data_IF_765792432056
#
_entry.id   IF_765792432056
#
_cell.length_a   1.000
_cell.length_b   1.000
_cell.length_c   1.000
_cell.angle_alpha   90.00
_cell.angle_beta   90.00
_cell.angle_gamma   90.00
#
_symmetry.space_group_name_H-M   'P 1'
#
loop_
_entity.id
_entity.type
_entity.pdbx_description
1 polymer ?
#
# COMPACT_ATOMS: atom_id res chain seq x y z
N UNK A 1 7.08 -13.57 -10.42
CA UNK A 1 7.56 -13.09 -11.43
C UNK A 1 8.54 -14.50 -11.95
N UNK A 2 8.62 -15.10 -13.31
CA UNK A 2 9.31 -16.34 -13.29
C UNK A 2 10.58 -16.35 -13.17
N UNK A 3 11.20 -17.48 -12.70
CA UNK A 3 12.62 -17.67 -12.68
C UNK A 3 13.66 -17.78 -13.94
N UNK A 4 14.53 -17.65 -14.27
CA UNK A 4 15.34 -16.65 -13.20
C UNK A 4 15.48 -14.96 -12.92
N UNK A 5 15.30 -15.21 -11.49
CA UNK A 5 14.94 -13.44 -11.26
C UNK A 5 16.76 -12.61 -11.29
N UNK A 6 16.64 -11.80 -11.56
CA UNK A 6 17.31 -10.58 -11.67
C UNK A 6 17.29 -9.32 -11.41
N UNK A 7 17.93 -8.78 -10.92
CA UNK A 7 17.59 -6.95 -10.07
C UNK A 7 18.55 -6.41 -11.46
N UNK A 8 17.23 -5.48 -12.64
CA UNK A 8 18.20 -5.13 -13.48
C UNK A 8 18.96 -3.83 -13.72
N UNK A 9 19.08 -3.39 -12.07
CA UNK A 9 20.34 -1.84 -12.02
C UNK A 9 21.53 -2.72 -11.97
N UNK A 10 21.72 -3.80 -11.23
CA UNK A 10 23.03 -4.81 -11.04
C UNK A 10 23.42 -5.24 -12.42
N UNK A 11 22.19 -6.20 -12.51
CA UNK A 11 22.62 -6.60 -13.89
C UNK A 11 23.58 -5.77 -15.28
N UNK A 12 22.07 -4.37 -15.03
CA UNK A 12 23.25 -3.30 -16.06
C UNK A 12 24.59 -2.83 -15.72
N UNK A 13 24.91 -2.46 -14.00
CA UNK A 13 26.00 -2.22 -13.93
C UNK A 13 27.17 -3.32 -14.31
N UNK A 14 26.62 -4.67 -14.43
CA UNK A 14 27.72 -6.07 -14.78
C UNK A 14 27.66 -5.18 -16.53
N UNK A 15 26.52 -5.64 -17.21
CA UNK A 15 26.89 -5.26 -18.43
C UNK A 15 27.67 -4.15 -18.98
N UNK A 16 27.82 -3.11 -18.51
CA UNK A 16 28.35 -1.72 -18.52
C UNK A 16 29.56 -2.24 -18.58
N UNK A 17 30.19 -3.10 -17.50
CA UNK A 17 31.78 -3.55 -17.42
C UNK A 17 32.42 -4.59 -17.94
N UNK A 18 31.44 -5.34 -18.79
CA UNK A 18 31.82 -6.38 -20.03
C UNK A 18 32.27 -5.97 -21.51
N UNK A 19 30.82 -4.09 -21.67
CA UNK A 19 30.90 -3.90 -22.31
C UNK A 19 32.19 -2.61 -22.25
N UNK A 20 32.54 -2.44 -21.49
CA UNK A 20 33.11 -1.14 -21.61
C UNK A 20 32.13 0.82 -21.84
N UNK A 21 31.17 0.16 -21.53
CA UNK A 21 30.42 0.85 -21.31
C UNK A 21 30.40 2.22 -20.42
N UNK A 22 29.70 3.56 -21.01
CA UNK A 22 29.17 4.17 -19.66
C UNK A 22 27.58 3.30 -19.45
N UNK A 23 27.40 3.89 -18.12
CA UNK A 23 25.55 3.90 -17.54
C UNK A 23 25.28 4.70 -16.60
N UNK A 24 24.24 5.82 -17.01
CA UNK A 24 23.90 6.17 -16.10
C UNK A 24 22.44 5.69 -15.34
N UNK A 25 22.40 5.83 -14.24
CA UNK A 25 21.28 5.59 -13.33
C UNK A 25 20.07 6.40 -12.95
N UNK A 26 19.24 6.58 -13.45
CA UNK A 26 18.42 7.85 -13.01
C UNK A 26 17.47 7.21 -11.74
N UNK A 27 16.87 8.21 -10.76
CA UNK A 27 15.63 8.04 -9.56
C UNK A 27 15.79 8.76 -8.57
N UNK A 28 14.07 9.23 -8.70
CA UNK A 28 14.16 10.15 -7.56
C UNK A 28 14.11 9.81 -6.46
N UNK A 29 14.06 8.30 -6.40
CA UNK A 29 14.56 7.16 -4.67
C UNK A 29 15.23 6.27 -5.01
N UNK A 30 16.45 6.88 -4.77
CA UNK A 30 17.76 5.70 -4.87
C UNK A 30 17.59 5.32 -3.85
N UNK A 31 17.80 3.47 -4.16
CA UNK A 31 18.12 2.60 -2.92
C UNK A 31 19.35 3.18 -2.12
N UNK A 32 19.61 2.89 -0.85
CA UNK A 32 20.73 2.93 0.35
C UNK A 32 21.84 2.60 -0.34
N UNK A 33 21.80 1.41 -0.98
CA UNK A 33 23.09 0.58 -1.62
C UNK A 33 23.43 1.66 -2.57
N UNK A 34 22.81 2.28 -3.30
CA UNK A 34 23.20 3.00 -4.71
C UNK A 34 24.03 4.35 -3.90
N UNK A 35 23.31 4.99 -3.08
CA UNK A 35 23.05 6.15 -2.58
C UNK A 35 25.00 6.13 -1.85
N UNK A 36 24.75 4.81 -0.78
CA UNK A 36 26.25 4.99 -0.06
C UNK A 36 27.31 4.69 -1.24
N UNK A 37 27.11 3.76 -2.42
CA UNK A 37 28.01 3.77 -3.65
C UNK A 37 28.51 5.03 -4.19
N UNK A 38 27.99 5.88 -4.28
CA UNK A 38 27.75 7.58 -4.89
C UNK A 38 28.75 7.97 -3.37
N UNK A 39 28.01 8.58 -2.24
CA UNK A 39 28.49 9.34 -1.82
C UNK A 39 29.58 8.84 -0.47
N UNK A 40 29.72 7.64 0.16
CA UNK A 40 30.34 7.43 0.72
C UNK A 40 31.49 6.38 -0.22
N UNK A 41 31.25 5.49 -0.71
CA UNK A 41 32.37 4.89 -1.54
C UNK A 41 33.24 5.02 -2.77
N UNK A 42 32.52 6.52 -3.21
CA UNK A 42 32.83 7.56 -4.40
C UNK A 42 33.14 6.22 -5.54
N UNK A 43 32.10 5.06 -5.96
CA UNK A 43 32.07 4.28 -7.23
C UNK A 43 31.34 4.87 -8.33
N UNK A 44 30.56 5.99 -7.68
CA UNK A 44 29.48 6.10 -9.05
C UNK A 44 29.52 8.39 -8.89
N UNK A 45 29.68 8.39 -10.06
CA UNK A 45 29.69 9.75 -9.86
C UNK A 45 28.52 10.29 -9.56
N UNK A 46 28.06 11.45 -8.76
CA UNK A 46 26.47 11.87 -8.25
C UNK A 46 25.85 13.12 -9.28
N UNK A 47 25.17 13.51 -9.57
CA UNK A 47 24.91 14.37 -10.29
C UNK A 47 23.18 14.63 -9.60
N UNK A 48 22.52 15.24 -8.50
CA UNK A 48 21.37 15.79 -8.36
C UNK A 48 20.90 17.05 -9.16
N UNK A 49 19.52 16.75 -9.50
CA UNK A 49 19.13 17.69 -9.62
C UNK A 49 18.14 18.29 -8.61
N UNK A 50 18.64 19.49 -8.17
CA UNK A 50 17.63 19.77 -6.68
C UNK A 50 16.38 20.53 -7.14
N UNK A 51 16.69 21.17 -8.25
CA UNK A 51 15.53 22.35 -8.71
C UNK A 51 14.43 21.68 -9.71
N UNK A 52 13.28 21.53 -9.19
CA UNK A 52 11.61 21.24 -9.82
C UNK A 52 12.09 22.21 -11.32
N UNK A 53 11.39 21.24 -12.13
CA UNK A 53 11.05 21.76 -13.55
C UNK A 53 9.92 22.46 -13.08
N UNK A 54 9.82 24.06 -14.04
CA UNK A 54 9.39 25.43 -13.64
C UNK A 54 9.53 26.02 -12.26
N UNK A 55 10.16 25.00 -11.60
CA UNK A 55 10.34 25.98 -10.22
C UNK A 55 9.05 25.97 -9.21
N UNK A 56 8.18 24.40 -9.76
CA UNK A 56 7.26 24.30 -9.58
C UNK A 56 7.10 23.70 -7.70
N UNK A 57 6.54 24.81 -7.14
CA UNK A 57 6.44 24.96 -5.63
C UNK A 57 6.13 22.79 -5.23
N UNK A 58 6.48 22.66 -3.86
CA UNK A 58 6.05 21.14 -3.23
C UNK A 58 4.65 21.40 -2.92
N UNK A 59 3.88 19.80 -3.18
CA UNK A 59 2.25 20.32 -2.34
C UNK A 59 2.92 20.15 -1.02
N UNK A 60 1.56 21.04 -0.42
CA UNK A 60 1.45 21.22 0.54
C UNK A 60 0.61 19.60 1.68
N UNK A 61 1.57 19.08 2.76
CA UNK A 61 1.50 17.81 3.38
C UNK A 61 0.39 18.17 4.38
N UNK A 62 -0.27 17.77 5.00
CA UNK A 62 -0.82 17.93 6.13
C UNK A 62 -0.96 16.31 6.54
N UNK A 63 -0.54 16.17 8.32
CA UNK A 63 -1.18 15.41 9.28
C UNK A 63 -2.17 15.44 9.72
N UNK A 64 -2.57 13.99 9.71
CA UNK A 64 -4.00 14.48 10.50
C UNK A 64 -3.41 13.38 11.67
N UNK A 65 -4.17 14.00 12.55
CA UNK A 65 -3.87 12.08 14.73
C UNK A 65 -5.23 12.18 14.25
N UNK A 66 -5.39 11.01 13.65
CA UNK A 66 -6.54 9.97 13.83
C UNK A 66 -7.12 9.66 15.53
N UNK A 67 -5.54 9.67 16.32
CA UNK A 67 -6.54 9.27 17.40
C UNK A 67 -7.66 10.54 18.09
N UNK A 68 -6.94 11.61 17.90
CA UNK A 68 -8.11 12.65 18.24
C UNK A 68 -8.62 12.74 18.03
N UNK A 69 -9.04 12.21 16.26
CA UNK A 69 -9.99 12.60 15.48
C UNK A 69 -11.14 11.51 16.13
N UNK A 70 -10.80 10.29 16.58
CA UNK A 70 -11.98 9.25 16.89
C UNK A 70 -11.74 9.51 18.15
N UNK A 71 -11.60 10.17 19.33
CA UNK A 71 -11.56 10.96 20.52
C UNK A 71 -12.57 11.94 20.71
N UNK A 72 -12.35 12.55 19.95
CA UNK A 72 -13.75 13.96 19.28
C UNK A 72 -14.93 13.30 18.55
N UNK A 73 -14.72 12.26 18.22
CA UNK A 73 -16.62 11.56 17.14
C UNK A 73 -15.93 12.51 15.73
N UNK A 74 -14.94 12.44 15.45
CA UNK A 74 -14.64 13.16 13.81
C UNK A 74 -14.59 12.43 12.60
N UNK A 75 -14.81 10.96 13.23
CA UNK A 75 -14.59 9.91 11.86
C UNK A 75 -15.98 9.30 11.59
N UNK A 76 -16.06 9.38 9.87
CA UNK A 76 -17.03 8.30 9.48
C UNK A 76 -16.23 7.27 8.98
N UNK A 77 -16.84 6.17 9.27
CA UNK A 77 -16.02 5.08 9.04
C UNK A 77 -14.64 5.19 9.17
N UNK A 78 -13.87 4.95 8.47
CA UNK A 78 -12.27 4.97 8.06
C UNK A 78 -11.69 6.33 8.01
N UNK A 79 -12.70 7.52 7.20
CA UNK A 79 -12.01 8.69 6.89
C UNK A 79 -12.80 9.94 8.26
N UNK A 80 -11.61 11.13 8.42
CA UNK A 80 -11.52 11.95 9.03
C UNK A 80 -12.74 13.06 8.49
N UNK A 81 -13.07 13.99 9.27
CA UNK A 81 -13.92 15.41 9.23
C UNK A 81 -12.98 15.71 7.92
N UNK A 82 -11.85 15.78 8.31
CA UNK A 82 -10.94 16.96 7.64
C UNK A 82 -10.23 16.09 6.37
N UNK A 83 -10.37 14.89 5.51
CA UNK A 83 -10.22 14.62 4.88
C UNK A 83 -11.56 14.48 3.88
N UNK A 84 -12.79 13.91 4.25
CA UNK A 84 -14.24 14.18 3.46
C UNK A 84 -14.15 15.52 3.06
N UNK A 85 -13.80 16.87 3.82
CA UNK A 85 -14.10 17.88 2.75
C UNK A 85 -13.65 18.23 2.19
N UNK A 86 -11.72 17.79 2.12
CA UNK A 86 -11.14 18.07 1.31
C UNK A 86 -11.53 17.03 -0.05
N UNK A 87 -11.76 16.02 -0.01
CA UNK A 87 -12.40 15.17 -1.10
C UNK A 87 -13.12 16.15 -1.67
N UNK A 88 -14.64 16.23 -0.88
CA UNK A 88 -15.36 17.20 -1.53
C UNK A 88 -15.21 18.52 -2.12
N UNK A 89 -14.00 19.05 -1.46
CA UNK A 89 -13.59 20.90 -2.03
C UNK A 89 -13.14 20.19 -3.44
N UNK A 90 -12.10 19.35 -3.41
CA UNK A 90 -11.23 18.96 -4.69
C UNK A 90 -12.41 18.94 -5.48
N UNK A 91 -13.29 17.50 -5.58
CA UNK A 91 -13.75 16.79 -6.94
C UNK A 91 -14.99 17.97 -6.97
N UNK A 92 -15.69 18.97 -5.94
CA UNK A 92 -16.62 20.22 -6.44
C UNK A 92 -15.74 21.12 -7.40
N UNK A 93 -14.70 21.26 -7.25
CA UNK A 93 -13.88 22.06 -8.47
C UNK A 93 -13.12 21.51 -9.39
N UNK A 94 -13.96 20.34 -10.11
CA UNK A 94 -13.72 19.49 -11.47
C UNK A 94 -12.10 19.03 -10.91
N UNK A 95 -11.43 18.78 -10.10
CA UNK A 95 -10.48 18.30 -9.79
C UNK A 95 -10.45 17.04 -9.59
N UNK A 96 -9.28 16.01 -9.59
CA UNK A 96 -9.11 14.69 -9.07
C UNK A 96 -8.63 14.20 -7.91
N UNK A 97 -9.40 13.13 -7.11
CA UNK A 97 -8.56 12.87 -5.88
C UNK A 97 -7.90 11.22 -5.55
N UNK A 98 -6.45 10.94 -5.37
CA UNK A 98 -6.03 9.46 -5.51
C UNK A 98 -5.79 9.61 -3.81
N UNK A 99 -6.86 8.06 -3.46
CA UNK A 99 -6.61 7.90 -1.93
C UNK A 99 -5.62 6.13 -2.28
N UNK A 100 -4.46 6.58 -1.50
CA UNK A 100 -3.50 5.49 -1.23
C UNK A 100 -3.78 4.67 -0.17
N UNK A 101 -3.86 3.41 -0.37
CA UNK A 101 -3.85 2.37 0.64
C UNK A 101 -2.96 1.42 0.10
N UNK A 102 -1.99 0.90 1.15
CA UNK A 102 -0.93 -0.06 0.91
C UNK A 102 -1.62 -1.55 1.35
N UNK A 103 -2.79 -1.95 1.50
CA UNK A 103 -3.55 -3.21 1.68
C UNK A 103 -4.26 -3.56 0.87
N UNK A 104 -4.52 -4.69 -0.02
CA UNK A 104 -5.10 -5.17 -0.67
C UNK A 104 -6.47 -5.93 -0.18
N UNK A 105 -7.59 -6.42 -1.22
CA UNK A 105 -8.52 -6.71 -0.34
C UNK A 105 -9.54 -5.52 0.52
N UNK A 106 -10.65 -6.61 1.03
CA UNK A 106 -11.81 -5.95 2.12
C UNK A 106 -10.96 -5.32 3.17
N UNK A 107 -10.22 -6.85 3.85
CA UNK A 107 -9.70 -6.92 5.42
C UNK A 107 -8.79 -7.71 4.90
N UNK A 108 -7.68 -6.55 5.98
CA UNK A 108 -6.10 -7.15 5.34
C UNK A 108 -5.81 -8.92 6.26
N UNK A 109 -6.57 -9.13 7.40
CA UNK A 109 -6.70 -10.02 8.35
C UNK A 109 -7.87 -10.22 9.07
N UNK A 110 -8.35 -11.58 9.33
CA UNK A 110 -9.08 -12.25 9.97
C UNK A 110 -8.68 -13.14 11.44
N UNK A 111 -8.99 -12.19 12.83
CA UNK A 111 -8.72 -12.77 14.08
C UNK A 111 -9.57 -13.22 14.61
N UNK A 112 -9.01 -14.37 15.83
CA UNK A 112 -9.94 -14.54 16.77
C UNK A 112 -9.78 -13.87 17.78
N UNK A 113 -11.31 -12.64 17.98
CA UNK A 113 -11.10 -11.79 19.52
C UNK A 113 -10.45 -12.44 20.91
N UNK A 114 -10.68 -14.11 20.77
CA UNK A 114 -10.96 -14.33 21.93
C UNK A 114 -9.18 -14.87 22.07
N UNK A 115 -8.01 -15.40 20.90
CA UNK A 115 -7.00 -15.26 21.50
C UNK A 115 -5.99 -14.60 20.49
N UNK A 116 -6.58 -14.12 19.84
CA UNK A 116 -5.38 -13.38 18.65
C UNK A 116 -5.36 -14.21 17.64
N UNK A 117 -5.67 -15.39 17.33
CA UNK A 117 -5.00 -16.07 16.29
C UNK A 117 -5.46 -16.12 14.72
N UNK A 118 -4.55 -15.76 13.64
CA UNK A 118 -5.17 -15.30 12.18
C UNK A 118 -5.02 -16.86 11.58
N UNK A 119 -5.80 -16.62 10.68
CA UNK A 119 -5.54 -18.00 9.56
C UNK A 119 -4.09 -17.81 8.66
N UNK A 120 -3.24 -18.60 9.09
CA UNK A 120 -1.76 -18.63 8.05
C UNK A 120 -1.68 -19.49 6.53
N UNK A 121 -1.06 -18.51 5.87
CA UNK A 121 -0.82 -19.42 4.24
C UNK A 121 -0.11 -21.32 5.13
N UNK A 122 -0.19 -22.11 4.55
CA UNK A 122 0.38 -22.84 5.02
C UNK A 122 1.99 -23.16 3.79
N UNK A 123 1.92 -22.40 2.83
CA UNK A 123 3.61 -22.33 2.10
C UNK A 123 3.95 -21.07 1.93
N UNK A 124 3.78 -20.46 2.83
CA UNK A 124 4.64 -18.89 3.21
C UNK A 124 4.34 -18.39 4.47
N UNK A 125 3.81 -19.06 5.34
CA UNK A 125 3.62 -18.67 7.17
C UNK A 125 3.35 -16.87 7.16
N UNK A 126 2.32 -16.49 6.45
CA UNK A 126 1.57 -15.17 6.34
C UNK A 126 0.44 -15.42 6.49
N UNK A 127 -0.06 -14.17 7.52
CA UNK A 127 -1.79 -14.19 7.29
C UNK A 127 -2.31 -13.92 5.84
N UNK A 128 -3.36 -14.92 5.96
CA UNK A 128 -4.25 -14.81 5.03
C UNK A 128 -5.36 -13.90 5.13
N UNK A 129 -5.36 -13.01 3.55
CA UNK A 129 -6.07 -11.93 3.17
C UNK A 129 -7.23 -12.17 3.03
N UNK A 130 -8.85 -11.67 3.62
CA UNK A 130 -9.65 -11.73 3.34
C UNK A 130 -10.18 -10.56 1.68
N UNK A 131 -11.05 -11.70 1.04
CA UNK A 131 -11.86 -11.13 0.33
C UNK A 131 -13.08 -11.37 -0.14
N UNK A 132 -13.87 -10.07 0.46
CA UNK A 132 -15.34 -9.77 0.66
C UNK A 132 -16.03 -10.75 -1.04
N UNK A 133 -15.10 -9.99 -2.02
CA UNK A 133 -16.59 -10.37 -3.11
C UNK A 133 -16.33 -11.80 -3.66
N UNK A 134 -15.03 -12.89 -3.26
CA UNK A 134 -15.03 -14.26 -3.01
C UNK A 134 -15.50 -15.05 -1.81
N UNK A 135 -15.47 -14.58 -0.94
CA UNK A 135 -15.64 -14.94 0.45
C UNK A 135 -14.73 -15.68 1.10
N UNK A 136 -13.55 -15.26 0.79
CA UNK A 136 -12.73 -16.29 0.67
C UNK A 136 -11.32 -15.62 1.35
N UNK A 137 -10.57 -16.04 1.73
CA UNK A 137 -9.12 -15.76 2.32
C UNK A 137 -7.89 -16.50 1.51
N UNK A 138 -7.13 -15.42 1.09
CA UNK A 138 -6.33 -15.49 0.26
C UNK A 138 -4.63 -15.33 0.61
N UNK A 139 -3.48 -16.12 0.43
CA UNK A 139 -2.13 -15.81 0.19
C UNK A 139 -2.08 -14.69 -1.03
N UNK A 140 -1.50 -13.65 -0.95
CA UNK A 140 -1.17 -13.12 -2.25
C UNK A 140 0.50 -13.33 -2.64
N UNK A 141 1.11 -14.25 -2.20
CA UNK A 141 2.30 -14.49 -2.65
C UNK A 141 2.06 -15.80 -3.40
N UNK A 142 1.67 -16.56 -2.70
CA UNK A 142 1.42 -18.16 -3.76
C UNK A 142 0.24 -18.31 -4.24
N UNK A 143 -1.17 -17.95 -4.28
CA UNK A 143 -2.19 -18.02 -4.45
C UNK A 143 -3.17 -18.81 -3.61
N UNK A 144 -2.58 -19.63 -2.91
CA UNK A 144 -2.95 -20.29 -1.74
C UNK A 144 -4.48 -19.71 -1.13
N UNK A 145 -5.86 -20.65 -1.02
CA UNK A 145 -6.72 -20.06 -0.83
C UNK A 145 -8.07 -20.60 0.37
N UNK A 146 -8.36 -20.60 1.30
CA UNK A 146 -9.46 -21.32 2.07
C UNK A 146 -10.80 -20.31 2.18
N UNK A 147 -11.82 -21.24 2.33
CA UNK A 147 -13.39 -20.21 1.93
C UNK A 147 -13.21 -19.43 4.21
N UNK A 148 -13.85 -18.25 4.16
CA UNK A 148 -14.07 -18.07 5.58
C UNK A 148 -14.58 -18.88 6.63
N UNK A 149 -13.20 -18.75 7.59
CA UNK A 149 -13.59 -19.46 8.27
C UNK A 149 -14.73 -18.91 9.56
N UNK A 150 -15.50 -19.49 10.49
CA UNK A 150 -16.41 -19.36 11.46
C UNK A 150 -16.01 -19.54 12.75
N UNK A 151 -15.09 -20.67 12.55
CA UNK A 151 -14.55 -20.56 14.03
C UNK A 151 -13.27 -20.42 14.03
N UNK A 152 -12.73 -20.47 15.16
CA UNK A 152 -10.88 -20.17 15.43
C UNK A 152 -10.45 -21.53 15.68
N UNK A 153 -9.57 -22.09 14.71
CA UNK A 153 -8.65 -23.03 14.22
C UNK A 153 -7.72 -23.49 15.74
N UNK A 154 -7.24 -22.35 16.95
CA UNK A 154 -7.02 -22.74 17.74
C UNK A 154 -7.17 -22.77 19.12
N UNK A 155 -8.45 -21.65 19.40
CA UNK A 155 -9.21 -21.92 20.28
C UNK A 155 -10.57 -22.58 20.25
N UNK A 156 -10.90 -22.92 18.94
CA UNK A 156 -12.86 -23.54 19.17
C UNK A 156 -13.75 -22.78 18.90
N UNK A 157 -12.90 -20.94 19.13
CA UNK A 157 -14.29 -20.00 19.49
C UNK A 157 -14.48 -19.48 18.04
N UNK A 158 -16.20 -18.62 18.47
CA UNK A 158 -16.59 -18.42 16.76
C UNK A 158 -16.75 -16.89 17.08
N UNK A 159 -16.29 -16.39 17.61
CA UNK A 159 -15.70 -14.94 18.01
C UNK A 159 -14.80 -14.49 16.72
N UNK A 160 -14.84 -14.36 15.28
CA UNK A 160 -13.67 -14.07 14.23
C UNK A 160 -14.41 -12.02 14.08
N UNK A 161 -13.51 -12.11 13.96
CA UNK A 161 -13.32 -10.12 13.55
C UNK A 161 -12.39 -9.83 12.10
N UNK A 162 -12.54 -8.83 11.56
CA UNK A 162 -12.11 -8.33 10.36
C UNK A 162 -11.28 -7.65 11.41
N UNK A 163 -10.01 -7.68 10.84
CA UNK A 163 -8.95 -6.53 11.46
C UNK A 163 -8.56 -5.35 10.64
N UNK A 164 -8.19 -4.24 10.60
CA UNK A 164 -7.97 -3.33 9.34
C UNK A 164 -8.60 -3.25 8.29
N UNK A 165 -8.23 -2.11 7.39
CA UNK A 165 -9.34 -2.04 6.13
C UNK A 165 -8.14 -2.26 4.62
N UNK A 166 -9.12 -2.65 3.70
CA UNK A 166 -7.97 -2.52 2.17
C UNK A 166 -8.36 -1.70 1.22
N UNK A 167 -7.99 -1.58 0.43
CA UNK A 167 -8.80 -0.98 -0.84
C UNK A 167 -10.28 -1.26 -1.31
N UNK A 168 -10.43 -2.51 -0.93
CA UNK A 168 -12.20 -2.85 -1.48
C UNK A 168 -13.19 -2.26 -0.71
N UNK A 169 -13.02 -2.05 0.82
CA UNK A 169 -13.55 -1.45 1.84
C UNK A 169 -13.44 0.14 1.44
N UNK A 170 -12.41 0.70 1.40
CA UNK A 170 -12.20 1.95 0.82
C UNK A 170 -12.98 2.11 -0.26
N UNK A 171 -12.81 1.54 -1.59
CA UNK A 171 -13.97 1.90 -2.54
C UNK A 171 -15.55 2.06 -2.42
N UNK A 172 -15.26 1.30 -1.63
CA UNK A 172 -17.29 1.18 -1.02
C UNK A 172 -17.37 2.03 0.18
N UNK A 173 -16.66 2.33 0.79
CA UNK A 173 -17.17 3.68 1.82
C UNK A 173 -17.17 5.31 1.42
N UNK A 174 -15.94 5.06 0.16
CA UNK A 174 -16.04 6.43 -0.79
C UNK A 174 -17.11 6.55 -1.89
N UNK A 175 -17.37 5.46 -2.17
CA UNK A 175 -18.71 5.22 -3.22
C UNK A 175 -20.05 5.69 -2.05
N UNK A 176 -20.17 5.12 -0.90
CA UNK A 176 -21.26 5.29 0.14
C UNK A 176 -21.17 7.08 0.43
N UNK A 177 -20.06 7.78 0.44
CA UNK A 177 -19.93 9.24 1.02
C UNK A 177 -20.21 9.75 -0.46
N UNK A 178 -19.63 9.48 -1.59
CA UNK A 178 -19.91 10.47 -2.50
C UNK A 178 -20.40 9.59 -4.00
N UNK A 179 -22.32 9.53 -3.55
CA UNK A 179 -22.65 8.97 -4.83
C UNK A 179 -22.90 9.31 -5.93
N UNK A 180 -22.53 10.57 -6.38
CA UNK A 180 -22.62 11.24 -7.34
C UNK A 180 -21.26 11.43 -8.17
N UNK A 181 -20.13 11.05 -7.60
CA UNK A 181 -18.83 11.31 -8.33
C UNK A 181 -18.62 9.54 -8.63
N UNK A 182 -17.69 9.37 -9.39
CA UNK A 182 -16.79 8.05 -9.88
C UNK A 182 -16.18 7.98 -9.64
N UNK A 183 -15.42 6.28 -8.93
CA UNK A 183 -15.02 5.79 -7.97
C UNK A 183 -14.54 4.96 -8.83
N UNK A 184 -12.78 4.84 -9.05
CA UNK A 184 -12.39 3.57 -9.56
C UNK A 184 -11.13 3.10 -8.93
N UNK A 185 -10.85 1.78 -8.62
CA UNK A 185 -10.23 1.16 -7.86
C UNK A 185 -8.92 1.09 -9.17
N UNK A 186 -7.49 0.80 -8.33
CA UNK A 186 -6.31 0.46 -9.41
C UNK A 186 -5.87 -0.62 -8.06
N UNK A 187 -5.63 -1.92 -8.53
CA UNK A 187 -4.90 -3.28 -8.05
C UNK A 187 -3.90 -3.63 -8.79
#
# INVERSE_FOLDING_TARGET
EPAPRYHARDASLVLSRIFKSNILLGSATPSVESYNNAVVLNKYDLVELKNRYNNVLMPIIELIDLKMKYAKKLMNGHFSDSLISEIFNTVSNHKQVILYQNRRGFSPIVECEDCGASPTCINCDVSLTYHLNTNSLKCHYCGYGIPLINNCKSCNSNNIISVGFGTEQVEEEVKALFPNYRVKRLD
#
